data_IF_941509131898
#
_entry.id   IF_941509131898
#
_cell.length_a   1.000
_cell.length_b   1.000
_cell.length_c   1.000
_cell.angle_alpha   90.00
_cell.angle_beta   90.00
_cell.angle_gamma   90.00
#
_symmetry.space_group_name_H-M   'P 1'
#
loop_
_entity.id
_entity.type
_entity.pdbx_description
1 polymer ?
#
# COMPACT_ATOMS: atom_id res chain seq x y z
N UNK A 1 17.46 -1.25 18.43
CA UNK A 1 18.19 -2.50 18.06
C UNK A 1 17.08 -3.74 18.80
N UNK A 2 16.63 -4.46 17.95
CA UNK A 2 15.87 -5.40 18.04
C UNK A 2 15.19 -6.09 17.22
N UNK A 3 16.36 -7.24 16.43
CA UNK A 3 15.97 -8.44 15.67
C UNK A 3 15.21 -9.40 16.99
N UNK A 4 13.58 -9.34 17.03
CA UNK A 4 13.08 -10.23 17.90
C UNK A 4 13.38 -11.97 16.95
N UNK A 5 14.06 -12.79 17.88
CA UNK A 5 14.09 -14.05 17.34
C UNK A 5 12.31 -14.94 17.55
N UNK A 6 12.49 -15.55 16.33
CA UNK A 6 11.57 -16.38 16.01
C UNK A 6 11.65 -17.47 17.18
N UNK A 7 10.60 -17.89 17.78
CA UNK A 7 10.47 -18.93 18.40
C UNK A 7 10.70 -20.27 17.22
N UNK A 8 11.48 -21.30 17.92
CA UNK A 8 11.36 -22.33 17.10
C UNK A 8 10.21 -23.20 16.75
N UNK A 9 9.38 -23.09 15.95
CA UNK A 9 7.89 -23.49 15.66
C UNK A 9 7.28 -22.43 14.22
N UNK A 10 7.63 -21.79 14.40
CA UNK A 10 6.45 -20.40 13.53
C UNK A 10 7.15 -20.48 12.17
N UNK A 11 6.62 -21.18 11.08
CA UNK A 11 7.24 -20.90 9.23
C UNK A 11 6.60 -19.54 8.94
N UNK A 12 7.95 -19.11 8.60
CA UNK A 12 7.57 -17.49 7.77
C UNK A 12 7.98 -17.81 6.79
N UNK A 13 6.41 -17.24 5.41
CA UNK A 13 6.93 -17.42 3.79
C UNK A 13 6.90 -15.74 3.51
N UNK A 14 7.74 -15.36 2.86
CA UNK A 14 7.99 -14.47 2.38
C UNK A 14 7.74 -14.39 1.01
N UNK A 15 6.28 -12.85 0.51
CA UNK A 15 6.15 -12.50 -0.76
C UNK A 15 6.60 -11.52 -1.46
N UNK A 16 6.82 -11.10 -2.23
CA UNK A 16 7.66 -10.04 -2.60
C UNK A 16 7.40 -9.73 -4.59
N UNK A 17 7.51 -8.02 -4.76
CA UNK A 17 7.65 -7.99 -6.23
C UNK A 17 8.92 -7.82 -6.60
N UNK A 18 9.19 -8.57 -8.41
CA UNK A 18 10.34 -8.90 -8.52
C UNK A 18 10.72 -7.22 -8.82
N UNK A 19 12.51 -7.41 -8.42
CA UNK A 19 13.23 -6.08 -8.19
C UNK A 19 12.97 -5.23 -7.06
N UNK A 20 11.61 -5.25 -6.59
CA UNK A 20 12.11 -4.78 -4.89
C UNK A 20 13.37 -5.74 -4.15
N UNK A 21 13.92 -4.95 -2.36
CA UNK A 21 14.90 -5.81 -2.23
C UNK A 21 14.70 -7.16 -1.63
N UNK A 22 15.51 -7.78 -2.70
CA UNK A 22 15.03 -9.39 -2.02
C UNK A 22 16.19 -10.19 -1.47
N UNK A 23 17.54 -8.73 -0.85
CA UNK A 23 18.26 -9.61 -0.02
C UNK A 23 17.85 -9.15 1.49
N UNK A 24 16.01 -9.26 1.27
CA UNK A 24 15.72 -8.22 3.12
C UNK A 24 14.94 -10.16 2.92
N UNK A 25 14.03 -10.16 1.94
CA UNK A 25 13.45 -11.50 2.07
C UNK A 25 14.23 -12.67 2.08
N UNK A 26 15.51 -12.68 1.81
CA UNK A 26 16.66 -14.03 1.47
C UNK A 26 16.95 -13.95 3.21
N UNK A 27 17.38 -12.91 4.12
CA UNK A 27 17.80 -12.88 5.23
C UNK A 27 16.67 -13.30 6.12
N UNK A 28 15.36 -13.10 5.72
CA UNK A 28 14.29 -13.27 6.54
C UNK A 28 13.65 -14.80 6.50
N UNK A 29 14.22 -15.80 5.21
CA UNK A 29 14.17 -16.95 5.46
C UNK A 29 15.30 -17.99 5.89
N UNK A 30 16.35 -17.10 6.00
CA UNK A 30 17.31 -18.23 6.65
C UNK A 30 18.38 -18.17 5.23
N UNK A 31 18.06 -17.56 3.88
CA UNK A 31 18.84 -18.16 3.10
C UNK A 31 17.74 -18.80 1.79
N UNK A 32 16.63 -19.13 1.98
CA UNK A 32 15.65 -19.59 1.42
C UNK A 32 15.29 -18.53 -0.01
N UNK A 33 14.81 -18.60 -0.78
CA UNK A 33 14.00 -17.97 -1.88
C UNK A 33 12.51 -17.92 -1.83
N UNK A 34 12.17 -16.04 -1.96
CA UNK A 34 10.87 -15.75 -0.69
C UNK A 34 10.09 -15.90 -2.72
N UNK A 35 8.76 -15.98 -2.22
CA UNK A 35 7.79 -16.02 -3.54
C UNK A 35 7.97 -15.07 -4.21
N UNK A 36 8.46 -14.63 -5.40
CA UNK A 36 8.17 -13.68 -6.30
C UNK A 36 7.09 -12.87 -7.31
N UNK A 37 6.83 -12.09 -7.20
CA UNK A 37 5.59 -11.49 -8.27
C UNK A 37 6.03 -10.31 -9.15
N UNK A 38 4.97 -10.21 -10.23
CA UNK A 38 5.59 -9.36 -11.33
C UNK A 38 5.12 -8.06 -11.33
N UNK A 39 4.40 -7.92 -9.95
CA UNK A 39 3.34 -6.59 -9.65
C UNK A 39 2.76 -7.07 -8.63
N UNK A 40 2.37 -5.60 -8.09
CA UNK A 40 1.35 -5.86 -6.56
C UNK A 40 -0.06 -6.52 -7.11
N UNK A 41 -0.91 -6.44 -8.14
CA UNK A 41 -1.94 -7.55 -7.83
C UNK A 41 -1.64 -9.02 -7.93
N UNK A 42 -1.01 -9.35 -8.51
CA UNK A 42 -0.74 -10.77 -8.37
C UNK A 42 0.05 -11.16 -7.38
N UNK A 43 0.83 -10.40 -6.45
CA UNK A 43 0.76 -10.09 -5.24
C UNK A 43 -0.09 -11.02 -4.48
N UNK A 44 -1.01 -9.84 -4.34
CA UNK A 44 -2.30 -9.74 -3.69
C UNK A 44 -3.45 -10.67 -3.86
N UNK A 45 -3.29 -11.54 -5.07
CA UNK A 45 -3.92 -12.42 -5.37
C UNK A 45 -3.32 -13.72 -4.85
N UNK A 46 -2.16 -14.42 -4.82
CA UNK A 46 -1.71 -14.79 -4.53
C UNK A 46 -1.43 -15.31 -2.81
N UNK A 47 -1.51 -13.92 -2.36
CA UNK A 47 -1.24 -13.74 -0.86
C UNK A 47 -2.84 -13.91 -0.46
N UNK A 48 -3.51 -13.43 -0.97
CA UNK A 48 -5.32 -14.14 -0.48
C UNK A 48 -5.40 -15.34 -0.45
N UNK A 49 -5.19 -16.00 -1.46
CA UNK A 49 -5.33 -17.18 -1.48
C UNK A 49 -4.78 -17.88 -0.07
N UNK A 50 -3.41 -17.57 -0.16
CA UNK A 50 -2.61 -18.49 0.97
C UNK A 50 -3.16 -18.15 2.24
N UNK A 51 -3.18 -16.97 3.01
CA UNK A 51 -4.05 -16.24 3.71
C UNK A 51 -5.37 -17.14 4.17
N UNK A 52 -6.07 -17.29 3.33
CA UNK A 52 -7.17 -18.37 3.36
C UNK A 52 -6.89 -19.82 3.81
N UNK A 53 -6.19 -19.87 3.23
CA UNK A 53 -5.64 -21.45 3.48
C UNK A 53 -5.20 -21.75 5.09
N UNK A 54 -4.86 -20.50 5.72
CA UNK A 54 -4.21 -20.51 7.10
C UNK A 54 -4.73 -20.35 7.99
N UNK A 55 -4.93 -21.61 9.26
CA UNK A 55 -5.73 -21.45 10.44
C UNK A 55 -5.44 -19.79 11.49
N UNK A 56 -6.21 -20.03 12.62
CA UNK A 56 -6.03 -18.83 13.47
C UNK A 56 -4.78 -18.72 13.90
N UNK A 57 -4.04 -17.41 13.89
CA UNK A 57 -3.22 -17.05 14.68
C UNK A 57 -1.99 -16.65 13.16
N UNK A 58 -2.53 -16.55 12.16
CA UNK A 58 -1.40 -16.08 11.02
C UNK A 58 -1.18 -14.36 11.64
N UNK A 59 0.06 -14.09 11.37
CA UNK A 59 0.37 -12.82 11.76
C UNK A 59 1.08 -12.05 9.71
N UNK A 60 0.80 -11.06 9.63
CA UNK A 60 0.94 -10.30 8.74
C UNK A 60 1.77 -9.22 8.79
N UNK A 61 3.04 -9.47 8.22
CA UNK A 61 4.06 -8.06 8.39
C UNK A 61 4.05 -7.58 6.87
N UNK A 62 4.28 -6.37 6.63
CA UNK A 62 4.08 -5.76 5.26
C UNK A 62 4.60 -4.19 5.35
N UNK A 63 6.10 -4.41 4.17
CA UNK A 63 6.76 -2.97 3.97
C UNK A 63 6.70 -2.77 2.93
N UNK A 64 6.58 -0.96 2.58
CA UNK A 64 6.45 -0.67 1.25
C UNK A 64 6.43 0.51 1.60
N UNK A 65 6.05 0.79 0.08
CA UNK A 65 4.92 2.30 0.06
C UNK A 65 3.60 2.45 0.45
N UNK A 66 3.20 3.37 0.55
CA UNK A 66 2.21 3.88 1.37
C UNK A 66 0.68 3.11 0.30
N UNK A 67 0.68 3.09 -0.80
CA UNK A 67 -0.36 2.58 -1.53
C UNK A 67 0.04 1.21 -1.60
N UNK A 68 1.38 0.30 -1.40
CA UNK A 68 1.57 -0.97 -2.14
C UNK A 68 0.53 -1.63 -0.35
N UNK A 69 0.66 -0.79 1.02
CA UNK A 69 0.89 -0.96 2.24
C UNK A 69 -1.06 -1.59 1.99
N UNK A 70 -1.26 -0.47 1.83
CA UNK A 70 -3.35 0.11 2.16
C UNK A 70 -3.87 -1.31 1.00
N UNK A 71 -2.86 -1.76 -0.50
CA UNK A 71 -3.61 -2.33 -1.41
C UNK A 71 -3.45 -4.26 -0.53
N UNK A 72 -2.32 -4.06 0.34
CA UNK A 72 -2.35 -5.56 0.80
C UNK A 72 -3.36 -5.32 1.59
N UNK A 73 -3.02 -4.89 2.89
CA UNK A 73 -3.95 -4.65 4.04
C UNK A 73 -5.79 -4.76 3.27
N UNK A 74 -6.47 -3.85 2.12
CA UNK A 74 -7.30 -3.68 1.80
C UNK A 74 -7.31 -6.02 1.12
N UNK A 75 -6.55 -6.50 0.42
CA UNK A 75 -6.66 -7.81 -0.02
C UNK A 75 -6.98 -8.49 1.28
N UNK A 76 -6.14 -8.84 2.39
CA UNK A 76 -5.99 -9.65 3.30
C UNK A 76 -7.17 -9.15 4.75
N UNK A 77 -7.92 -8.58 4.32
CA UNK A 77 -9.17 -8.33 5.27
C UNK A 77 -9.65 -7.63 4.68
N UNK A 78 -10.54 -7.79 3.37
CA UNK A 78 -11.54 -7.69 2.36
C UNK A 78 -11.54 -9.96 1.47
N UNK A 79 -10.81 -9.38 1.12
CA UNK A 79 -10.38 -11.03 0.26
C UNK A 79 -10.38 -12.55 1.30
N UNK A 80 -9.16 -12.25 2.46
CA UNK A 80 -9.31 -13.21 3.36
C UNK A 80 -9.45 -13.01 4.53
N UNK A 81 -10.36 -12.36 5.09
CA UNK A 81 -11.07 -11.91 6.62
C UNK A 81 -9.96 -12.08 7.25
N UNK A 82 -8.73 -11.24 7.28
CA UNK A 82 -7.91 -10.74 8.02
C UNK A 82 -8.12 -9.90 9.12
N UNK A 83 -8.21 -9.92 9.96
CA UNK A 83 -8.19 -9.35 11.17
C UNK A 83 -7.04 -8.15 11.27
N UNK A 84 -7.38 -6.41 11.19
CA UNK A 84 -6.34 -5.21 10.45
C UNK A 84 -5.47 -5.32 12.41
N UNK A 85 -5.82 -5.97 13.40
CA UNK A 85 -4.81 -6.28 14.46
C UNK A 85 -3.84 -7.42 14.40
N UNK A 86 -3.60 -8.59 13.24
CA UNK A 86 -2.75 -9.08 13.03
C UNK A 86 -2.29 -8.78 11.88
N UNK A 87 -2.33 -7.57 11.52
CA UNK A 87 -1.27 -6.83 10.17
C UNK A 87 -0.34 -5.85 11.17
N UNK A 88 0.67 -5.72 10.63
CA UNK A 88 1.58 -4.83 10.97
C UNK A 88 2.41 -4.15 9.51
N UNK A 89 2.32 -3.18 9.55
CA UNK A 89 2.72 -2.24 8.45
C UNK A 89 4.36 -1.30 8.35
N UNK A 90 5.11 -1.30 7.91
CA UNK A 90 5.87 -0.11 7.96
C UNK A 90 6.04 0.44 6.56
N UNK A 91 6.00 1.78 6.90
CA UNK A 91 6.01 2.82 5.51
C UNK A 91 7.87 2.52 5.04
N UNK A 92 7.83 2.07 3.91
CA UNK A 92 9.21 2.81 3.20
C UNK A 92 9.65 3.20 1.84
N UNK A 93 10.28 3.89 1.64
CA UNK A 93 10.32 4.84 0.00
C UNK A 93 10.06 6.34 0.58
N UNK A 94 9.65 6.79 -0.73
CA UNK A 94 9.88 8.82 -0.95
C UNK A 94 8.37 8.70 0.10
N UNK A 95 7.58 9.95 0.51
CA UNK A 95 6.01 10.18 0.44
C UNK A 95 5.76 10.20 -0.93
N UNK A 96 4.83 9.33 -0.69
CA UNK A 96 3.49 9.51 -1.60
C UNK A 96 2.33 8.47 -1.37
N UNK A 97 1.22 9.40 -1.72
CA UNK A 97 -0.34 8.43 -0.92
C UNK A 97 -0.74 8.16 -1.95
N UNK A 98 -1.63 7.21 -1.76
CA UNK A 98 -2.73 6.75 -2.92
C UNK A 98 -3.42 7.74 -2.78
N UNK A 99 -4.11 8.49 -4.09
CA UNK A 99 -5.17 9.50 -4.06
C UNK A 99 -6.24 9.06 -5.14
N UNK A 100 -7.44 9.18 -4.28
CA UNK A 100 -9.06 8.63 -4.94
C UNK A 100 -9.49 10.26 -5.49
N UNK A 101 -9.48 10.07 -6.81
CA UNK A 101 -10.57 11.53 -7.27
C UNK A 101 -12.25 11.22 -6.85
N UNK A 102 -12.39 12.09 -6.34
CA UNK A 102 -13.66 12.26 -5.73
C UNK A 102 -14.64 12.47 -7.07
N UNK A 103 -14.63 12.91 -8.13
CA UNK A 103 -15.17 13.13 -9.39
C UNK A 103 -15.16 11.86 -10.63
N UNK A 104 -14.10 11.62 -10.77
CA UNK A 104 -13.97 9.99 -11.45
C UNK A 104 -13.77 8.58 -10.76
N UNK A 105 -13.73 9.14 -9.44
CA UNK A 105 -13.23 7.90 -9.06
C UNK A 105 -11.67 6.76 -9.73
N UNK A 106 -11.38 7.47 -9.92
CA UNK A 106 -9.93 6.89 -10.49
C UNK A 106 -9.42 6.81 -9.27
N UNK A 107 -7.89 5.90 -8.69
CA UNK A 107 -7.20 5.93 -8.04
C UNK A 107 -5.58 6.32 -8.34
N UNK A 108 -4.96 7.23 -7.98
CA UNK A 108 -3.37 7.47 -8.38
C UNK A 108 -2.78 6.49 -7.20
N UNK A 109 -2.02 5.46 -7.37
CA UNK A 109 -1.45 4.87 -6.24
C UNK A 109 -0.05 5.63 -5.58
N UNK A 110 0.37 6.68 -6.03
CA UNK A 110 1.41 7.13 -5.64
C UNK A 110 1.37 9.01 -6.01
N UNK A 111 1.07 9.49 -5.88
CA UNK A 111 0.94 11.09 -5.65
C UNK A 111 1.75 11.79 -4.33
N UNK A 112 2.45 12.44 -5.17
CA UNK A 112 4.17 12.90 -4.00
C UNK A 112 3.66 14.39 -3.80
N UNK A 113 2.48 15.05 -4.43
CA UNK A 113 2.41 16.71 -4.56
C UNK A 113 0.95 17.13 -3.77
N UNK A 114 1.06 17.96 -2.98
CA UNK A 114 -0.41 18.90 -3.08
C UNK A 114 -1.51 18.87 -3.80
N UNK A 115 -0.52 18.94 -5.31
CA UNK A 115 -1.81 19.17 -6.51
C UNK A 115 -1.31 18.72 -7.28
N UNK A 116 -2.29 17.76 -7.92
CA UNK A 116 -1.55 16.98 -9.74
C UNK A 116 -3.00 17.18 -9.83
N UNK A 117 -2.70 16.51 -11.55
CA UNK A 117 -3.70 16.17 -12.82
C UNK A 117 -4.34 15.33 -12.26
N UNK A 118 -5.49 14.23 -12.41
CA UNK A 118 -6.05 13.40 -12.37
C UNK A 118 -5.84 12.61 -13.74
N UNK A 119 -5.41 11.40 -13.81
CA UNK A 119 -5.51 10.88 -15.29
C UNK A 119 -6.07 10.09 -15.29
N UNK A 120 -7.44 10.42 -14.72
CA UNK A 120 -8.76 9.63 -15.40
C UNK A 120 -9.77 10.65 -15.50
N UNK A 121 -9.49 11.81 -15.38
CA UNK A 121 -10.77 13.21 -16.05
C UNK A 121 -9.86 14.42 -16.03
N UNK A 122 -8.72 14.42 -15.80
CA UNK A 122 -7.70 15.69 -16.52
C UNK A 122 -7.99 16.80 -15.36
N UNK A 123 -8.76 16.51 -14.14
CA UNK A 123 -9.19 17.65 -13.36
C UNK A 123 -7.71 17.86 -12.27
N UNK A 124 -7.55 19.24 -12.22
CA UNK A 124 -6.56 19.55 -10.99
C UNK A 124 -7.02 19.12 -9.57
N UNK A 125 -6.58 18.50 -9.04
CA UNK A 125 -7.04 17.57 -7.66
C UNK A 125 -6.21 18.26 -6.57
N UNK A 126 -6.38 18.79 -4.70
CA UNK A 126 -6.07 18.87 -4.03
C UNK A 126 -6.19 17.65 -3.12
N UNK A 127 -4.75 17.40 -2.75
CA UNK A 127 -5.00 15.92 -1.91
C UNK A 127 -5.03 16.38 -1.01
N UNK A 128 -6.15 15.70 0.18
CA UNK A 128 -6.92 16.46 1.30
C UNK A 128 -5.86 15.01 2.35
N UNK A 129 -5.85 15.35 3.88
CA UNK A 129 -5.60 15.03 4.98
C UNK A 129 -6.52 14.10 5.17
N UNK A 130 -7.66 13.88 4.39
CA UNK A 130 -9.05 12.78 4.83
C UNK A 130 -8.60 11.38 3.92
N UNK A 131 -8.15 10.71 4.52
CA UNK A 131 -8.34 9.05 4.27
C UNK A 131 -9.19 8.19 4.75
N UNK A 132 -9.56 7.71 3.46
CA UNK A 132 -10.33 6.49 3.44
C UNK A 132 -10.29 5.07 3.45
N UNK A 133 -10.21 4.54 4.93
CA UNK A 133 -9.75 2.54 4.95
C UNK A 133 -9.74 1.94 3.96
N UNK A 134 -11.34 2.25 3.63
CA UNK A 134 -12.43 1.80 2.87
C UNK A 134 -11.81 1.19 1.50
N UNK A 135 -10.88 2.34 0.95
CA UNK A 135 -10.42 3.10 -0.19
C UNK A 135 -8.99 2.60 -0.19
N UNK A 136 -8.26 2.44 1.07
CA UNK A 136 -7.13 2.34 0.91
C UNK A 136 -6.57 3.87 0.73
N UNK A 137 -7.19 5.03 -0.05
CA UNK A 137 -6.95 6.29 -0.42
C UNK A 137 -7.71 7.25 0.32
N UNK A 138 -6.79 8.52 0.52
CA UNK A 138 -6.52 9.98 0.33
C UNK A 138 -7.77 10.10 -0.63
N UNK A 139 -8.03 11.49 -0.13
CA UNK A 139 -9.52 12.66 -1.21
C UNK A 139 -8.58 13.12 -1.71
N UNK A 140 -8.56 13.00 -3.35
CA UNK A 140 -8.58 14.51 -4.28
C UNK A 140 -9.59 14.96 -4.56
N UNK A 141 -9.70 16.63 -4.04
CA UNK A 141 -10.82 17.44 -4.49
C UNK A 141 -10.71 18.32 -5.59
N UNK A 142 -11.23 18.16 -6.59
CA UNK A 142 -10.86 19.63 -7.83
C UNK A 142 -10.98 20.80 -7.07
N UNK A 143 -9.53 21.41 -7.24
CA UNK A 143 -8.66 22.86 -6.89
C UNK A 143 -9.51 24.33 -6.88
N UNK A 144 -10.04 24.33 -8.22
CA UNK A 144 -9.81 25.51 -9.23
C UNK A 144 -11.70 25.31 -9.22
N UNK A 145 -12.42 24.46 -8.44
CA UNK A 145 -14.01 24.30 -8.35
C UNK A 145 -14.98 25.72 -8.42
N UNK A 146 -14.35 26.80 -7.45
CA UNK A 146 -14.61 27.53 -7.40
C UNK A 146 -14.32 28.99 -8.03
N UNK A 147 -13.01 28.70 -8.70
CA UNK A 147 -12.60 29.97 -9.09
C UNK A 147 -11.45 29.08 -10.44
N UNK A 148 -12.29 28.42 -11.39
CA UNK A 148 -12.05 27.90 -12.64
C UNK A 148 -10.44 28.53 -12.98
N UNK A 149 -9.29 27.62 -13.26
CA UNK A 149 -7.71 28.18 -13.83
C UNK A 149 -6.93 28.55 -12.57
N UNK A 150 -8.05 28.98 -11.40
CA UNK A 150 -7.02 29.34 -10.25
C UNK A 150 -6.53 28.12 -9.40
N UNK A 151 -4.94 27.75 -9.88
CA UNK A 151 -4.27 26.08 -9.56
C UNK A 151 -3.11 27.16 -8.69
N UNK A 152 -3.31 26.79 -7.37
CA UNK A 152 -2.06 27.10 -6.66
C UNK A 152 -0.97 26.49 -7.03
N UNK A 153 0.53 26.67 -6.56
CA UNK A 153 1.54 25.82 -7.01
C UNK A 153 1.80 24.69 -5.85
N UNK A 154 1.76 23.47 -6.96
CA UNK A 154 2.37 22.33 -5.76
C UNK A 154 3.18 21.91 -5.31
N UNK A 155 2.90 21.75 -3.81
CA UNK A 155 4.10 21.41 -2.80
C UNK A 155 4.06 20.06 -2.79
N UNK A 156 5.73 19.68 -2.28
CA UNK A 156 5.48 18.30 -2.11
C UNK A 156 5.36 17.67 -0.96
N UNK A 157 4.88 16.18 -0.49
CA UNK A 157 3.95 16.01 0.64
C UNK A 157 5.14 15.70 1.43
N UNK A 158 4.96 15.81 2.73
CA UNK A 158 5.71 15.47 3.91
C UNK A 158 5.75 13.92 4.02
N UNK A 159 6.93 14.04 4.70
CA UNK A 159 6.87 12.44 5.55
C UNK A 159 6.01 12.43 6.58
#
# INVERSE_FOLDING_TARGET
MGCGTASKGDQVDVFCITGSSLEHGQALLGGGLPNQFPDSDALCGALTEYLASLGMGARLYVAGSEGFLWRVVTSARDGAGMSEAAIQLERCGPPARPVCCVHCKTTEPAVATTIYQCQGCGLNLFVRDHFSRRLGAYQGLCVDAEAPGEVPEPEELES
#
